data_IF_778499459751
#
_entry.id   IF_778499459751
#
_cell.length_a   1.000
_cell.length_b   1.000
_cell.length_c   1.000
_cell.angle_alpha   90.00
_cell.angle_beta   90.00
_cell.angle_gamma   90.00
#
_symmetry.space_group_name_H-M   'P 1'
#
loop_
_entity.id
_entity.type
_entity.pdbx_description
1 polymer ?
#
# COMPACT_ATOMS: atom_id res chain seq x y z
N UNK A 1 10.53 18.64 40.55
CA UNK A 1 10.60 17.46 40.70
C UNK A 1 10.27 16.64 39.57
N UNK A 2 11.18 15.94 38.66
CA UNK A 2 11.23 15.32 37.98
C UNK A 2 10.51 14.14 37.54
N UNK A 3 9.42 13.53 37.36
CA UNK A 3 9.04 12.29 36.96
C UNK A 3 9.58 11.56 36.19
N UNK A 4 10.65 10.55 36.89
CA UNK A 4 11.24 9.51 36.30
C UNK A 4 9.60 8.41 35.88
N UNK A 5 9.69 7.96 34.69
CA UNK A 5 9.03 7.49 34.15
C UNK A 5 10.13 5.79 34.37
N UNK A 6 9.77 5.31 35.31
CA UNK A 6 10.60 4.01 35.67
C UNK A 6 9.92 3.46 33.89
N UNK A 7 10.37 2.91 32.97
CA UNK A 7 9.90 2.00 32.13
C UNK A 7 9.60 0.33 32.91
N UNK A 8 8.24 0.32 33.75
CA UNK A 8 7.64 -1.26 33.14
C UNK A 8 7.72 -1.95 32.05
N UNK A 9 8.39 -2.54 32.12
CA UNK A 9 9.06 -3.95 31.63
C UNK A 9 7.66 -4.78 31.26
N UNK A 10 6.52 -5.06 30.67
CA UNK A 10 5.69 -5.84 29.99
C UNK A 10 6.37 -7.10 30.15
N UNK A 11 5.92 -7.76 30.85
CA UNK A 11 6.05 -9.35 30.82
C UNK A 11 5.14 -9.95 29.55
N UNK A 12 5.69 -9.68 28.40
CA UNK A 12 5.15 -10.70 27.14
C UNK A 12 5.73 -11.67 26.68
N UNK A 13 4.97 -12.68 26.19
CA UNK A 13 5.30 -13.92 25.20
C UNK A 13 5.70 -13.22 23.63
N UNK A 14 4.95 -12.24 23.52
CA UNK A 14 5.24 -11.62 21.91
C UNK A 14 6.53 -11.02 21.56
N UNK A 15 7.35 -11.80 20.63
CA UNK A 15 8.48 -11.61 20.35
C UNK A 15 8.61 -10.14 19.93
N UNK A 16 7.82 -9.74 19.33
CA UNK A 16 7.45 -8.35 18.40
C UNK A 16 7.76 -7.60 19.90
N UNK A 17 7.30 -7.59 20.92
CA UNK A 17 7.14 -6.76 21.69
C UNK A 17 7.97 -6.44 23.12
N UNK A 18 8.92 -7.51 23.15
CA UNK A 18 9.90 -8.15 23.38
C UNK A 18 11.04 -7.19 22.69
N UNK A 19 11.75 -7.64 21.29
CA UNK A 19 12.26 -6.81 20.65
C UNK A 19 12.07 -5.14 21.01
N UNK A 20 11.07 -5.06 20.84
CA UNK A 20 10.95 -3.41 20.83
C UNK A 20 11.19 -2.76 22.37
N UNK A 21 11.24 -3.55 23.38
CA UNK A 21 11.07 -3.39 24.37
C UNK A 21 13.09 -3.33 24.87
N UNK A 22 13.40 -4.18 24.47
CA UNK A 22 14.59 -4.20 24.25
C UNK A 22 15.41 -3.28 23.31
N UNK A 23 14.88 -2.34 22.82
CA UNK A 23 15.31 -2.06 21.28
C UNK A 23 15.32 -0.42 21.84
N UNK A 24 14.52 -0.13 22.34
CA UNK A 24 14.02 1.20 23.24
C UNK A 24 15.02 1.16 24.54
N UNK A 25 15.22 0.23 25.09
CA UNK A 25 16.41 0.18 26.17
C UNK A 25 17.92 0.10 25.65
N UNK A 26 17.90 -0.35 24.45
CA UNK A 26 19.51 -0.15 24.37
C UNK A 26 19.77 1.02 23.05
N UNK A 27 18.89 1.51 22.85
CA UNK A 27 19.25 2.47 21.94
C UNK A 27 17.95 3.54 22.22
N UNK A 28 18.14 5.15 22.07
CA UNK A 28 17.50 5.88 22.90
C UNK A 28 16.38 6.45 21.40
N UNK A 29 15.54 7.51 20.93
CA UNK A 29 14.93 7.38 19.96
C UNK A 29 15.52 8.26 19.07
N UNK A 30 16.59 9.44 19.40
CA UNK A 30 17.12 9.98 18.63
C UNK A 30 18.29 9.14 17.61
N UNK A 31 18.92 8.20 18.57
CA UNK A 31 19.98 7.38 17.94
C UNK A 31 19.01 6.54 16.43
N UNK A 32 17.27 5.76 16.93
CA UNK A 32 16.65 5.32 15.91
C UNK A 32 16.13 6.40 15.00
N UNK A 33 16.11 7.92 14.95
CA UNK A 33 15.88 8.90 14.26
C UNK A 33 17.10 9.14 12.97
N UNK A 34 18.40 8.99 13.89
CA UNK A 34 19.48 9.50 12.93
C UNK A 34 19.83 8.09 11.91
N UNK A 35 19.36 6.56 12.45
CA UNK A 35 19.38 6.02 11.70
C UNK A 35 18.43 5.58 10.74
N UNK A 36 17.17 5.77 10.64
CA UNK A 36 16.38 6.04 9.76
C UNK A 36 16.39 7.28 8.50
N UNK A 37 17.24 8.28 9.12
CA UNK A 37 17.46 9.42 8.10
C UNK A 37 18.29 9.01 7.43
N UNK A 38 19.23 8.82 7.85
CA UNK A 38 20.23 7.97 7.10
C UNK A 38 19.93 7.17 5.72
N UNK A 39 19.14 6.15 6.03
CA UNK A 39 18.19 4.95 5.27
C UNK A 39 17.86 5.79 4.08
N UNK A 40 17.47 6.98 4.33
CA UNK A 40 16.28 7.42 3.52
C UNK A 40 17.33 8.13 2.09
N UNK A 41 18.45 8.19 1.89
CA UNK A 41 19.00 8.25 1.15
C UNK A 41 19.62 6.74 0.20
N UNK A 42 18.70 5.90 0.44
CA UNK A 42 19.03 4.68 0.01
C UNK A 42 18.31 4.32 -1.39
N UNK A 43 18.88 4.24 -2.51
CA UNK A 43 18.63 4.36 -3.45
C UNK A 43 19.22 2.67 -4.42
N UNK A 44 18.69 2.01 -5.12
CA UNK A 44 19.26 1.24 -5.69
C UNK A 44 20.28 1.55 -6.75
N UNK A 45 21.73 1.06 -6.86
CA UNK A 45 22.71 1.66 -7.81
C UNK A 45 21.63 1.80 -9.30
N UNK A 46 22.18 2.58 -10.57
CA UNK A 46 21.79 2.45 -11.72
C UNK A 46 20.22 2.47 -11.52
N UNK A 47 19.56 2.63 -10.96
CA UNK A 47 17.86 2.41 -11.01
C UNK A 47 17.25 3.35 -12.46
N UNK A 48 16.31 3.58 -13.23
CA UNK A 48 15.74 3.95 -14.32
C UNK A 48 14.35 3.79 -13.94
N UNK A 49 13.54 5.35 -14.32
CA UNK A 49 12.47 5.86 -14.17
C UNK A 49 11.67 5.90 -15.71
N UNK A 50 12.15 5.36 -16.64
CA UNK A 50 11.76 6.00 -18.19
C UNK A 50 9.56 5.80 -18.16
N UNK A 51 9.09 4.58 -17.61
CA UNK A 51 7.77 4.72 -17.45
C UNK A 51 7.11 5.84 -16.90
N UNK A 52 7.56 5.75 -15.60
CA UNK A 52 7.19 6.84 -14.49
C UNK A 52 7.35 8.00 -15.24
N UNK A 53 8.35 8.47 -15.91
CA UNK A 53 8.64 9.89 -16.30
C UNK A 53 7.67 9.96 -17.02
N UNK A 54 7.37 9.09 -18.53
CA UNK A 54 6.27 9.15 -19.53
C UNK A 54 4.42 9.08 -19.55
N UNK A 55 4.32 8.87 -17.81
CA UNK A 55 2.98 8.89 -17.71
C UNK A 55 3.02 9.69 -16.14
N UNK A 56 3.40 10.83 -16.47
CA UNK A 56 2.74 11.53 -14.90
C UNK A 56 1.37 11.63 -14.66
N UNK A 57 0.70 11.74 -15.45
CA UNK A 57 -0.71 11.94 -15.19
C UNK A 57 -0.92 10.38 -14.41
N UNK A 58 -0.51 9.41 -14.22
CA UNK A 58 -0.87 8.42 -13.82
C UNK A 58 -0.51 8.30 -12.38
N UNK A 59 0.81 9.37 -11.53
CA UNK A 59 1.24 9.50 -10.94
C UNK A 59 0.41 10.09 -9.58
N UNK A 60 0.32 9.98 -8.25
CA UNK A 60 -0.67 10.53 -7.55
C UNK A 60 -0.02 11.80 -7.04
N UNK A 61 1.73 11.70 -7.03
CA UNK A 61 2.79 12.34 -6.00
C UNK A 61 4.21 12.76 -7.38
N UNK A 62 4.34 13.49 -7.51
CA UNK A 62 5.28 13.25 -8.37
C UNK A 62 6.78 13.29 -7.97
N UNK A 63 6.87 13.33 -6.34
CA UNK A 63 8.12 13.16 -5.38
C UNK A 63 7.94 11.50 -5.17
N UNK A 64 7.03 10.91 -5.42
CA UNK A 64 7.32 9.60 -5.20
C UNK A 64 7.94 8.56 -6.26
N UNK A 65 8.87 8.10 -6.90
CA UNK A 65 9.30 7.29 -7.64
C UNK A 65 9.08 5.92 -7.62
N UNK A 66 8.38 5.83 -9.18
CA UNK A 66 8.38 3.77 -9.51
C UNK A 66 9.29 3.50 -10.51
N UNK A 67 10.23 2.94 -9.58
CA UNK A 67 11.25 2.40 -10.62
C UNK A 67 11.33 1.40 -11.80
N UNK A 68 11.45 1.42 -13.10
CA UNK A 68 11.34 0.42 -14.22
C UNK A 68 12.13 -1.06 -13.80
N UNK A 69 12.80 -1.04 -12.96
CA UNK A 69 13.12 -2.84 -12.43
C UNK A 69 12.20 -3.89 -11.56
N UNK A 70 11.30 -2.64 -11.16
CA UNK A 70 10.85 -3.88 -10.02
C UNK A 70 8.69 -3.42 -10.08
N UNK A 71 8.98 -2.53 -11.50
CA UNK A 71 7.52 -2.08 -11.69
C UNK A 71 6.60 -3.30 -11.94
N UNK A 72 4.92 -3.34 -11.51
CA UNK A 72 4.06 -4.18 -12.59
C UNK A 72 3.63 -3.49 -13.87
N UNK A 73 3.79 -4.44 -14.85
CA UNK A 73 3.48 -4.50 -15.94
C UNK A 73 2.16 -5.06 -16.50
N UNK A 74 1.37 -3.82 -16.82
CA UNK A 74 -0.06 -4.33 -17.00
C UNK A 74 -0.10 -5.03 -17.91
N UNK A 75 -0.68 -7.12 -17.69
CA UNK A 75 -0.54 -7.77 -18.69
C UNK A 75 -1.77 -7.68 -19.82
N UNK A 76 -1.58 -8.16 -21.12
CA UNK A 76 -2.52 -7.96 -22.30
C UNK A 76 -2.88 -6.35 -22.96
N UNK A 77 -1.56 -5.44 -22.19
CA UNK A 77 -1.53 -4.14 -22.78
C UNK A 77 -0.51 -3.86 -23.80
N UNK A 78 -0.60 -2.41 -24.53
CA UNK A 78 0.25 -2.63 -25.27
C UNK A 78 1.88 -1.60 -24.27
N UNK A 79 2.46 -1.83 -24.96
CA UNK A 79 3.72 -1.11 -24.39
C UNK A 79 3.86 0.65 -23.69
N UNK A 80 3.10 0.85 -24.49
CA UNK A 80 2.32 2.21 -24.46
C UNK A 80 1.37 3.28 -24.09
N UNK A 81 0.69 1.97 -22.88
CA UNK A 81 -0.02 1.67 -22.14
C UNK A 81 -0.17 0.76 -20.99
N UNK A 82 1.14 0.70 -20.53
CA UNK A 82 1.08 -0.88 -19.69
C UNK A 82 1.79 -0.10 -18.42
N UNK A 83 1.48 0.49 -18.19
CA UNK A 83 1.79 1.79 -16.92
C UNK A 83 0.94 1.60 -16.00
N UNK A 84 1.35 1.39 -14.80
CA UNK A 84 0.60 1.80 -13.09
C UNK A 84 1.30 1.97 -12.29
N UNK A 85 0.87 2.94 -11.50
CA UNK A 85 2.12 3.49 -10.59
C UNK A 85 2.25 2.35 -9.20
N UNK A 86 2.51 0.59 -9.33
CA UNK A 86 2.70 0.05 -8.51
C UNK A 86 4.13 -0.57 -8.80
N UNK A 87 5.01 -1.43 -7.49
CA UNK A 87 6.15 -2.08 -7.80
C UNK A 87 5.87 -3.32 -6.85
N UNK A 88 6.84 -4.58 -7.03
CA UNK A 88 6.30 -5.93 -7.01
C UNK A 88 7.76 -5.41 -5.71
N UNK A 89 7.53 -6.85 -4.69
CA UNK A 89 8.16 -6.74 -3.44
C UNK A 89 8.29 -7.78 -3.10
N UNK A 90 9.64 -8.52 -2.56
CA UNK A 90 9.83 -9.61 -2.51
C UNK A 90 10.67 -9.28 -0.97
N UNK A 91 9.78 -10.48 0.02
CA UNK A 91 10.08 -10.05 1.57
C UNK A 91 10.99 -11.62 1.50
N UNK A 92 11.65 -11.14 2.93
CA UNK A 92 13.03 -12.68 2.84
C UNK A 92 12.67 -13.95 2.60
N UNK A 93 11.33 -14.02 3.25
CA UNK A 93 10.82 -15.33 3.30
C UNK A 93 9.88 -15.91 1.68
N UNK A 94 10.05 -15.02 0.45
CA UNK A 94 9.96 -15.01 -0.54
C UNK A 94 8.67 -14.74 -0.74
N UNK A 95 7.66 -14.68 0.41
CA UNK A 95 6.01 -13.72 -0.04
C UNK A 95 6.21 -12.41 -0.48
N UNK A 96 5.80 -12.63 -1.91
CA UNK A 96 5.35 -11.22 -3.09
C UNK A 96 4.38 -10.21 -2.49
N UNK A 97 4.54 -9.25 -2.80
CA UNK A 97 3.64 -8.35 -2.60
C UNK A 97 3.83 -7.33 -3.89
N UNK A 98 2.51 -6.59 -4.22
CA UNK A 98 2.37 -5.31 -4.92
C UNK A 98 1.96 -4.28 -3.87
N UNK A 99 3.28 -3.19 -3.76
CA UNK A 99 2.98 -1.64 -3.40
C UNK A 99 2.73 -1.04 -4.12
N UNK A 100 1.76 -0.26 -4.17
CA UNK A 100 1.03 0.64 -5.00
C UNK A 100 0.48 1.90 -4.46
N UNK A 101 0.08 3.10 -5.15
CA UNK A 101 -0.49 4.17 -4.62
C UNK A 101 -1.86 4.12 -4.31
N UNK A 102 -2.46 4.52 -3.71
CA UNK A 102 -4.47 4.79 -4.14
C UNK A 102 -4.46 5.05 -4.96
N UNK A 103 -5.49 4.20 -6.03
CA UNK A 103 -5.74 4.77 -6.93
C UNK A 103 -6.31 5.91 -7.35
N UNK A 104 -5.86 6.49 -8.40
CA UNK A 104 -6.52 7.71 -8.79
C UNK A 104 -7.69 7.28 -9.82
N UNK A 105 -8.98 8.25 -9.61
CA UNK A 105 -10.47 8.16 -10.31
C UNK A 105 -10.24 7.93 -11.50
N UNK A 106 -9.16 8.30 -12.51
CA UNK A 106 -8.90 8.20 -13.92
C UNK A 106 -8.71 6.84 -14.60
N UNK A 107 -7.93 6.29 -13.39
CA UNK A 107 -6.84 5.32 -13.45
C UNK A 107 -7.33 4.24 -13.06
N UNK A 108 -8.43 3.82 -12.20
CA UNK A 108 -9.02 2.76 -11.14
C UNK A 108 -9.30 1.98 -11.53
N UNK A 109 -9.17 1.88 -13.28
CA UNK A 109 -9.83 0.40 -14.39
C UNK A 109 -8.21 -0.57 -14.18
N UNK A 110 -6.87 0.35 -14.15
CA UNK A 110 -5.64 -0.17 -14.49
C UNK A 110 -5.10 -1.28 -13.04
N UNK A 111 -5.89 -0.44 -11.89
CA UNK A 111 -5.95 -0.69 -10.71
C UNK A 111 -6.74 -2.46 -10.39
N UNK A 112 -7.88 -2.26 -10.79
CA UNK A 112 -8.78 -3.50 -11.43
C UNK A 112 -8.16 -4.52 -12.24
N UNK A 113 -7.28 -4.10 -13.30
CA UNK A 113 -6.85 -4.86 -14.49
C UNK A 113 -5.16 -5.48 -13.76
N UNK A 114 -4.91 -4.82 -13.23
CA UNK A 114 -3.38 -5.46 -12.11
C UNK A 114 -3.86 -6.32 -11.15
N UNK A 115 -5.14 -5.96 -10.35
CA UNK A 115 -5.31 -7.07 -9.51
C UNK A 115 -5.50 -8.44 -9.81
N UNK A 116 -6.83 -8.38 -11.11
CA UNK A 116 -7.24 -9.66 -11.26
C UNK A 116 -6.41 -10.18 -12.11
N UNK A 117 -5.31 -9.58 -13.22
CA UNK A 117 -4.20 -10.07 -14.12
C UNK A 117 -2.97 -10.59 -13.42
N UNK A 118 -3.11 -9.96 -12.05
CA UNK A 118 -1.85 -10.70 -11.20
C UNK A 118 -2.54 -11.79 -10.35
N UNK A 119 -3.76 -12.04 -10.46
CA UNK A 119 -4.60 -12.72 -9.47
C UNK A 119 -4.47 -12.73 -7.64
N UNK A 120 -4.42 -11.06 -7.61
CA UNK A 120 -4.40 -10.87 -6.22
C UNK A 120 -5.86 -11.39 -5.31
N UNK A 121 -5.56 -12.20 -4.21
CA UNK A 121 -6.66 -12.37 -3.83
C UNK A 121 -7.07 -11.20 -2.17
N UNK A 122 -5.92 -10.52 -1.72
CA UNK A 122 -6.30 -9.74 -0.89
C UNK A 122 -5.79 -8.13 -1.48
N UNK A 123 -6.08 -7.10 -0.77
CA UNK A 123 -6.22 -5.78 -0.48
C UNK A 123 -6.18 -5.42 0.32
N UNK A 124 -5.09 -4.75 1.28
CA UNK A 124 -4.73 -4.02 2.06
C UNK A 124 -4.60 -2.47 2.38
N UNK A 125 -5.76 -1.77 2.48
CA UNK A 125 -5.97 -0.24 2.45
C UNK A 125 -5.25 0.39 3.53
N UNK A 126 -4.19 0.62 3.74
CA UNK A 126 -3.66 1.58 4.71
C UNK A 126 -3.75 2.99 4.92
N UNK A 127 -5.04 3.53 4.24
CA UNK A 127 -5.16 4.83 4.27
C UNK A 127 -6.89 4.73 4.57
N UNK A 128 -7.04 6.21 5.08
CA UNK A 128 -8.86 6.63 4.37
C UNK A 128 -8.90 7.13 2.84
N UNK A 129 -10.27 6.87 2.30
CA UNK A 129 -10.12 7.98 1.10
C UNK A 129 -9.98 9.38 1.15
N UNK A 130 -10.27 10.10 1.97
CA UNK A 130 -9.70 11.22 2.80
C UNK A 130 -9.28 11.02 4.00
N UNK A 131 -8.37 12.06 4.05
CA UNK A 131 -7.74 12.66 5.49
C UNK A 131 -6.96 13.79 5.35
N UNK A 132 -7.96 14.44 6.26
CA UNK A 132 -8.03 16.18 6.37
C UNK A 132 -8.98 16.43 4.84
N UNK A 133 -8.11 17.71 4.13
CA UNK A 133 -8.81 17.88 2.79
C UNK A 133 -8.36 17.59 2.16
N UNK A 134 -7.35 16.58 2.06
CA UNK A 134 -6.60 16.10 0.82
C UNK A 134 -7.16 14.30 0.38
N UNK A 135 -7.29 14.14 -0.44
CA UNK A 135 -7.48 12.61 -1.00
C UNK A 135 -6.30 12.13 -1.18
N UNK A 136 -6.11 10.67 -0.63
CA UNK A 136 -5.33 9.77 -0.41
C UNK A 136 -5.89 8.65 -1.74
N UNK A 137 -7.04 8.26 -1.91
CA UNK A 137 -7.49 7.28 -2.71
C UNK A 137 -8.75 7.35 -2.79
N UNK A 138 -9.14 7.23 -4.69
CA UNK A 138 -10.82 7.04 -5.04
C UNK A 138 -11.31 6.09 -4.74
N UNK A 139 -12.79 5.66 -4.54
CA UNK A 139 -13.52 4.91 -4.32
C UNK A 139 -13.03 3.89 -5.52
N UNK A 140 -12.50 3.12 -5.07
CA UNK A 140 -11.96 2.06 -6.32
C UNK A 140 -12.96 0.42 -5.79
N UNK A 141 -13.93 0.26 -4.79
CA UNK A 141 -15.47 -0.20 -4.14
C UNK A 141 -16.32 0.50 -4.13
N UNK A 142 -17.32 0.21 -4.31
CA UNK A 142 -19.01 0.64 -3.67
C UNK A 142 -18.92 1.20 -2.41
N UNK A 143 -19.67 2.13 -3.20
CA UNK A 143 -20.14 3.37 -1.71
C UNK A 143 -20.95 2.48 -0.25
N UNK A 144 -21.97 2.29 -1.32
CA UNK A 144 -22.91 1.34 -0.87
C UNK A 144 -22.96 -0.18 -1.09
N UNK A 145 -23.82 -0.82 0.29
CA UNK A 145 -23.38 -2.12 0.40
C UNK A 145 -24.46 -2.99 -0.65
N UNK A 146 -25.61 -2.76 -1.73
CA UNK A 146 -26.32 -2.85 -2.17
C UNK A 146 -25.70 -2.58 -3.73
N UNK A 147 -24.96 -1.98 -3.99
CA UNK A 147 -24.47 -0.74 -5.49
C UNK A 147 -23.11 -1.93 -6.15
N UNK A 148 -23.60 -2.44 -7.00
CA UNK A 148 -22.44 -2.74 -8.27
C UNK A 148 -21.42 -1.15 -8.68
N UNK A 149 -20.32 -1.06 -8.43
CA UNK A 149 -19.53 -0.07 -9.14
C UNK A 149 -18.75 -0.50 -10.51
N UNK A 150 -18.83 0.17 -11.60
CA UNK A 150 -18.03 -0.43 -12.25
C UNK A 150 -16.51 0.76 -13.31
N UNK A 151 -15.24 0.49 -12.60
CA UNK A 151 -14.25 0.72 -12.88
C UNK A 151 -13.32 0.02 -13.97
N UNK A 152 -13.75 1.07 -14.64
CA UNK A 152 -13.04 0.59 -16.48
C UNK A 152 -13.42 -0.91 -17.04
N UNK A 153 -14.71 -1.32 -16.89
CA UNK A 153 -15.15 -2.51 -17.41
C UNK A 153 -15.47 -3.29 -16.06
N UNK A 154 -15.01 -3.34 -14.77
CA UNK A 154 -14.64 -3.84 -13.73
C UNK A 154 -15.61 -4.00 -13.24
N UNK A 155 -16.83 -4.60 -12.45
CA UNK A 155 -18.19 -4.87 -12.22
C UNK A 155 -18.05 -5.70 -10.70
N UNK A 156 -17.54 -4.21 -9.76
CA UNK A 156 -17.11 -4.73 -8.39
C UNK A 156 -18.50 -4.38 -7.60
N UNK A 157 -18.83 -5.29 -6.68
CA UNK A 157 -19.94 -5.79 -5.44
C UNK A 157 -19.09 -6.22 -4.32
N UNK A 158 -20.28 -5.71 -3.03
CA UNK A 158 -19.93 -6.03 -1.87
C UNK A 158 -20.48 -7.39 -1.80
N UNK A 159 -19.60 -8.46 -1.34
CA UNK A 159 -20.64 -9.56 -0.85
C UNK A 159 -21.26 -9.58 0.36
N UNK A 160 -20.29 -9.41 1.15
CA UNK A 160 -20.35 -9.37 2.53
C UNK A 160 -19.56 -8.03 3.30
N UNK A 161 -19.62 -8.05 4.81
CA UNK A 161 -18.56 -6.99 5.74
C UNK A 161 -18.71 -7.82 6.99
N UNK A 162 -17.37 -8.27 7.14
CA UNK A 162 -17.00 -9.00 8.64
C UNK A 162 -16.94 -8.44 9.72
N UNK A 163 -17.32 -8.41 10.44
CA UNK A 163 -17.16 -7.95 11.91
C UNK A 163 -15.40 -8.03 11.83
N UNK A 164 -14.81 -7.53 12.28
CA UNK A 164 -13.19 -7.55 12.71
C UNK A 164 -12.64 -7.71 13.56
N UNK A 165 -11.92 -8.51 14.25
CA UNK A 165 -10.82 -9.01 15.23
C UNK A 165 -10.48 -7.89 16.11
N UNK A 166 -10.09 -6.65 15.57
CA UNK A 166 -9.36 -5.37 15.88
C UNK A 166 -10.38 -4.20 15.78
N UNK A 167 -10.15 -2.82 16.44
CA UNK A 167 -10.55 -1.69 16.50
C UNK A 167 -10.74 -1.47 15.31
N UNK A 168 -10.99 -0.53 14.18
CA UNK A 168 -10.93 0.75 13.46
C UNK A 168 -10.67 -0.27 12.06
N UNK A 169 -10.27 -1.36 11.97
CA UNK A 169 -10.40 -2.52 10.75
C UNK A 169 -11.59 -2.59 10.30
N UNK A 170 -11.84 -2.46 8.83
CA UNK A 170 -12.78 -2.88 7.72
C UNK A 170 -12.57 -3.79 7.31
N UNK A 171 -13.09 -5.05 7.23
CA UNK A 171 -12.94 -6.51 6.65
C UNK A 171 -14.48 -6.08 5.27
N UNK A 172 -13.90 -6.58 3.77
CA UNK A 172 -15.10 -6.34 2.98
C UNK A 172 -14.51 -7.19 1.86
N UNK A 173 -15.24 -8.04 2.06
CA UNK A 173 -15.24 -9.11 0.61
C UNK A 173 -15.93 -8.64 -0.90
N UNK A 174 -15.46 -8.86 -1.75
CA UNK A 174 -16.08 -7.94 -3.07
C UNK A 174 -16.01 -9.34 -4.03
N UNK A 175 -17.34 -9.33 -4.76
CA UNK A 175 -17.19 -9.63 -5.93
C UNK A 175 -16.79 -8.90 -7.18
N UNK A 176 -16.09 -9.82 -7.53
CA UNK A 176 -15.61 -9.15 -9.19
C UNK A 176 -15.56 -9.48 -10.49
N UNK A 177 -16.61 -9.05 -11.24
CA UNK A 177 -16.41 -9.73 -12.57
C UNK A 177 -16.14 -8.44 -13.76
N UNK A 178 -15.65 -9.17 -14.84
CA UNK A 178 -15.31 -8.29 -16.38
C UNK A 178 -16.41 -8.87 -16.94
N UNK A 179 -16.83 -7.28 -17.41
CA UNK A 179 -18.09 -7.12 -18.34
C UNK A 179 -17.28 -7.28 -19.99
#
# INVERSE_FOLDING_TARGET
>A
MEGDSKSTLVNTSDNRAMWAQNLMVKKPIRALAKEFAANKKIKPADYTTEAYEKNDAKNRYNDIICIDATRVVLKDRPPEDDYIHASWMTMPDGQKYICTQGPLQEYVGDFWHMITSEKCKVIVMLCNFNEGKHEKCCFYLPREKKEVGNYGGFMVAVKSSKPDPYEGIKHTELEVKYG
#
